data_IF_882931613763
#
_entry.id   IF_882931613763
#
_cell.length_a   1.000
_cell.length_b   1.000
_cell.length_c   1.000
_cell.angle_alpha   90.00
_cell.angle_beta   90.00
_cell.angle_gamma   90.00
#
_symmetry.space_group_name_H-M   'P 1'
#
loop_
_entity.id
_entity.type
_entity.pdbx_description
1 polymer ?
#
# COMPACT_ATOMS: atom_id res chain seq x y z
N UNK A 1 29.96 30.37 0.17
CA UNK A 1 28.70 29.67 0.52
C UNK A 1 28.17 28.90 -0.80
N UNK A 2 28.13 27.82 -1.07
CA UNK A 2 27.78 27.12 -2.26
C UNK A 2 26.50 26.60 -2.04
N UNK A 3 25.31 27.31 -2.43
CA UNK A 3 23.59 26.49 -2.27
C UNK A 3 23.98 25.58 -3.22
N UNK A 4 23.60 24.74 -2.54
CA UNK A 4 23.19 23.47 -3.73
C UNK A 4 22.00 23.74 -3.96
N UNK A 5 22.04 23.02 -5.22
CA UNK A 5 20.42 23.49 -6.04
C UNK A 5 19.81 22.44 -5.85
N UNK A 6 20.47 21.12 -5.46
CA UNK A 6 19.79 19.34 -4.32
C UNK A 6 18.63 19.77 -3.81
N UNK A 7 17.61 19.38 -4.46
CA UNK A 7 16.08 18.98 -3.93
C UNK A 7 15.92 17.54 -3.50
N UNK A 8 15.62 17.26 -1.56
CA UNK A 8 15.09 15.90 -1.69
C UNK A 8 14.05 15.85 -2.48
N UNK A 9 13.88 13.97 -3.12
CA UNK A 9 13.48 13.87 -3.69
C UNK A 9 12.53 12.52 -3.01
N UNK A 10 11.48 12.38 -2.90
CA UNK A 10 10.95 11.11 -2.60
C UNK A 10 10.58 9.97 -3.39
N UNK A 11 10.18 9.63 -4.00
CA UNK A 11 9.81 8.34 -5.00
C UNK A 11 8.92 7.43 -3.63
N UNK A 12 7.22 7.93 -4.27
CA UNK A 12 6.26 7.09 -3.59
C UNK A 12 6.08 6.13 -4.32
N UNK A 13 5.48 4.74 -4.50
CA UNK A 13 5.31 3.69 -5.27
C UNK A 13 4.57 2.87 -4.82
N UNK A 14 2.56 2.82 -5.14
CA UNK A 14 1.62 2.16 -4.49
C UNK A 14 1.42 0.98 -5.32
N UNK A 15 1.51 -0.04 -4.79
CA UNK A 15 1.15 -1.26 -5.64
C UNK A 15 1.99 -1.66 -6.39
N UNK A 16 3.42 -1.35 -6.24
CA UNK A 16 4.70 -2.21 -7.00
C UNK A 16 4.84 -3.93 -7.34
N UNK A 17 4.22 -4.36 -6.75
CA UNK A 17 4.18 -5.52 -7.14
C UNK A 17 3.63 -6.17 -8.46
N UNK A 18 2.67 -5.02 -8.89
CA UNK A 18 1.74 -4.65 -10.30
C UNK A 18 2.81 -4.95 -11.15
N UNK A 19 3.66 -4.57 -11.40
CA UNK A 19 4.90 -4.51 -12.51
C UNK A 19 5.04 -6.29 -12.84
N UNK A 20 4.90 -7.27 -12.05
CA UNK A 20 5.04 -8.30 -12.66
C UNK A 20 3.73 -8.88 -13.45
N UNK A 21 2.46 -8.17 -13.48
CA UNK A 21 1.80 -8.43 -14.03
C UNK A 21 1.83 -8.22 -15.49
N UNK A 22 1.11 -9.06 -16.70
CA UNK A 22 0.54 -9.13 -18.03
C UNK A 22 -0.09 -7.41 -18.03
N UNK A 23 0.56 -6.55 -18.88
CA UNK A 23 0.14 -5.22 -19.29
C UNK A 23 -0.94 -5.37 -20.46
N UNK A 24 -1.69 -4.65 -20.98
CA UNK A 24 -2.32 -4.46 -22.37
C UNK A 24 -1.62 -4.48 -23.35
N UNK A 25 0.16 -4.05 -23.24
CA UNK A 25 0.60 -3.88 -24.36
C UNK A 25 1.15 -4.78 -24.50
N UNK A 26 1.14 -5.61 -26.10
CA UNK A 26 1.35 -6.48 -26.98
C UNK A 26 2.75 -6.44 -27.52
N UNK A 27 3.92 -7.48 -27.11
CA UNK A 27 5.31 -7.92 -27.52
C UNK A 27 4.79 -7.96 -28.93
N UNK A 28 5.42 -6.95 -30.12
CA UNK A 28 5.54 -7.19 -31.43
C UNK A 28 6.29 -8.33 -32.71
N UNK A 29 6.15 -9.37 -32.00
CA UNK A 29 6.90 -10.60 -32.17
C UNK A 29 6.52 -11.31 -31.77
N UNK A 30 6.04 -11.66 -30.39
CA UNK A 30 5.53 -12.69 -29.85
C UNK A 30 3.97 -12.54 -29.26
N UNK A 31 3.39 -11.93 -30.01
CA UNK A 31 1.51 -11.54 -29.50
C UNK A 31 1.58 -11.92 -28.49
N UNK A 32 2.21 -12.07 -27.44
CA UNK A 32 2.49 -12.12 -25.63
C UNK A 32 2.42 -10.53 -25.00
N UNK A 33 1.32 -10.45 -24.24
CA UNK A 33 1.31 -8.94 -23.52
C UNK A 33 2.61 -9.37 -22.74
N UNK A 34 3.17 -7.70 -23.21
CA UNK A 34 4.59 -7.45 -21.89
C UNK A 34 4.22 -7.33 -20.46
N UNK A 35 5.59 -7.54 -19.54
CA UNK A 35 5.14 -7.45 -18.27
C UNK A 35 5.10 -5.82 -17.98
N UNK A 36 4.15 -5.30 -16.93
CA UNK A 36 5.01 -4.14 -15.97
C UNK A 36 6.66 -3.82 -15.97
N UNK A 37 7.14 -4.78 -15.82
CA UNK A 37 8.58 -4.62 -15.60
C UNK A 37 9.25 -4.74 -17.22
N UNK A 38 8.64 -5.09 -17.94
CA UNK A 38 9.65 -5.04 -19.47
C UNK A 38 9.31 -3.42 -19.93
N UNK A 39 8.06 -2.61 -19.27
CA UNK A 39 8.24 -1.30 -19.19
C UNK A 39 9.23 -0.77 -18.87
N UNK A 40 9.81 0.66 -19.72
CA UNK A 40 10.99 1.40 -19.12
C UNK A 40 10.38 1.89 -17.86
N UNK A 41 9.44 3.05 -17.33
CA UNK A 41 8.90 3.33 -16.10
C UNK A 41 8.75 2.51 -15.14
N UNK A 42 8.18 1.51 -15.07
CA UNK A 42 8.25 0.28 -14.03
C UNK A 42 9.33 -0.13 -13.75
N UNK A 43 10.18 -0.51 -14.61
CA UNK A 43 11.30 -0.97 -14.19
C UNK A 43 12.54 0.17 -13.50
N UNK A 44 12.35 1.35 -13.59
CA UNK A 44 13.10 2.00 -13.24
C UNK A 44 12.69 2.69 -12.03
N UNK A 45 11.11 2.48 -11.20
CA UNK A 45 11.00 2.36 -10.42
C UNK A 45 11.10 1.01 -8.99
N UNK A 46 11.24 -0.32 -9.73
CA UNK A 46 12.38 -1.41 -9.55
C UNK A 46 13.19 -0.69 -9.03
N UNK A 47 14.30 -0.08 -9.75
CA UNK A 47 15.33 -0.19 -9.67
C UNK A 47 15.77 1.20 -8.44
N UNK A 48 14.66 1.73 -8.68
CA UNK A 48 14.67 2.95 -7.43
C UNK A 48 14.76 2.52 -6.35
N UNK A 49 14.26 0.88 -6.03
CA UNK A 49 14.15 0.16 -4.20
C UNK A 49 16.00 0.16 -4.23
N UNK A 50 16.39 -0.46 -5.34
CA UNK A 50 17.61 -0.91 -4.75
C UNK A 50 18.78 0.68 -4.49
N UNK A 51 18.60 1.28 -5.81
CA UNK A 51 19.54 2.75 -6.21
C UNK A 51 18.49 3.64 -5.74
N UNK A 52 18.32 3.98 -4.58
CA UNK A 52 17.25 5.79 -3.82
C UNK A 52 17.76 6.54 -4.49
N UNK A 53 17.29 7.91 -4.67
CA UNK A 53 17.47 9.24 -5.10
C UNK A 53 18.27 9.49 -3.96
N UNK A 54 19.98 10.38 -4.49
CA UNK A 54 21.15 10.13 -3.91
C UNK A 54 20.61 11.21 -2.72
N UNK A 55 20.06 11.92 -2.87
CA UNK A 55 19.42 13.34 -1.50
C UNK A 55 17.81 12.78 -1.53
N UNK A 56 17.40 11.55 -1.24
CA UNK A 56 15.87 11.17 -1.21
C UNK A 56 15.79 9.81 -0.51
N UNK A 57 14.83 9.20 -0.30
CA UNK A 57 14.13 8.04 -0.51
C UNK A 57 12.98 7.18 -1.28
N UNK A 58 12.80 6.45 -1.55
CA UNK A 58 11.76 5.12 -2.06
C UNK A 58 10.95 4.46 -1.09
N UNK A 59 9.82 4.65 -1.10
CA UNK A 59 8.80 4.13 -0.24
C UNK A 59 7.82 3.20 -1.44
N UNK A 60 7.66 2.13 -1.08
CA UNK A 60 6.45 1.57 -1.59
C UNK A 60 5.93 0.70 -1.16
N UNK A 61 4.24 0.52 -1.52
CA UNK A 61 3.43 -0.56 -1.12
C UNK A 61 3.08 -1.60 -1.84
N UNK A 62 2.62 -2.51 -1.47
CA UNK A 62 2.43 -3.50 -1.59
C UNK A 62 1.08 -3.67 -2.00
N UNK A 63 0.41 -4.22 -2.72
CA UNK A 63 -1.11 -5.32 -2.51
C UNK A 63 -0.78 -6.52 -2.51
N UNK A 64 -2.14 -7.12 -1.89
CA UNK A 64 -2.33 -8.76 -1.48
C UNK A 64 -2.84 -9.41 -3.03
N UNK A 65 -3.17 -8.62 -4.27
CA UNK A 65 -4.15 -9.28 -5.14
C UNK A 65 -3.46 -9.17 -6.43
N UNK A 66 -2.00 -8.77 -6.28
CA UNK A 66 -1.29 -8.51 -7.64
C UNK A 66 -0.49 -9.69 -7.86
N UNK A 67 0.15 -10.69 -7.07
CA UNK A 67 1.36 -11.29 -6.78
C UNK A 67 1.73 -12.89 -8.03
N UNK A 68 2.20 -12.76 -8.64
CA UNK A 68 2.65 -14.27 -9.27
C UNK A 68 4.29 -14.52 -8.66
N UNK A 69 5.03 -13.10 -7.69
CA UNK A 69 6.08 -13.68 -6.94
C UNK A 69 6.26 -13.73 -5.52
N UNK A 70 6.60 -14.34 -4.78
CA UNK A 70 7.00 -14.06 -3.14
C UNK A 70 6.75 -12.78 -2.92
N UNK A 71 6.18 -12.01 -2.05
CA UNK A 71 6.36 -10.97 -1.30
C UNK A 71 7.70 -10.64 -0.55
N UNK A 72 8.55 -11.62 -0.95
CA UNK A 72 9.97 -12.26 -0.15
C UNK A 72 11.17 -11.52 -1.30
N UNK A 73 10.79 -11.47 -2.55
CA UNK A 73 11.51 -10.79 -3.62
C UNK A 73 11.73 -9.94 -3.18
N UNK A 74 10.44 -9.06 -3.25
CA UNK A 74 10.34 -7.09 -3.10
C UNK A 74 11.25 -7.07 -1.62
N UNK A 75 10.94 -7.70 -0.64
CA UNK A 75 11.55 -7.26 0.95
C UNK A 75 13.25 -7.57 0.57
N UNK A 76 13.57 -8.30 -0.08
CA UNK A 76 15.30 -8.49 -1.02
C UNK A 76 15.76 -7.06 -1.02
N UNK A 77 14.68 -7.37 -2.01
CA UNK A 77 15.05 -5.62 -2.87
C UNK A 77 15.01 -4.39 -2.44
N UNK A 78 14.37 -3.93 -1.83
CA UNK A 78 14.26 -3.10 -0.85
C UNK A 78 14.95 -2.94 0.69
N UNK A 79 15.90 -4.20 0.64
CA UNK A 79 16.57 -3.84 1.90
C UNK A 79 16.02 -3.63 3.25
N UNK A 80 14.74 -3.32 3.42
CA UNK A 80 13.62 -3.03 4.77
C UNK A 80 12.58 -3.31 4.36
N UNK A 81 12.13 -4.08 5.30
CA UNK A 81 10.22 -4.14 4.99
C UNK A 81 9.46 -3.87 6.15
N UNK A 82 8.56 -3.44 6.22
CA UNK A 82 7.33 -3.16 7.04
C UNK A 82 6.08 -3.79 6.95
N UNK A 83 5.42 -4.73 7.90
CA UNK A 83 4.65 -5.32 7.39
C UNK A 83 3.53 -4.45 8.08
N UNK A 84 2.83 -3.99 7.59
CA UNK A 84 1.08 -3.02 8.23
C UNK A 84 0.48 -3.84 8.58
N UNK A 85 0.10 -3.96 9.84
CA UNK A 85 -0.64 -4.92 10.93
C UNK A 85 -1.96 -4.03 10.86
N UNK A 86 -2.93 -5.20 11.07
CA UNK A 86 -4.64 -4.10 11.42
C UNK A 86 -4.47 -3.23 12.64
N UNK A 87 -5.66 -2.47 12.79
CA UNK A 87 -5.77 -1.43 14.03
C UNK A 87 -5.35 -2.27 15.63
N UNK A 88 -4.40 -1.69 16.31
CA UNK A 88 -4.79 -1.39 17.34
C UNK A 88 -5.76 -1.48 18.00
N UNK A 89 -6.78 -1.69 19.40
CA UNK A 89 -7.72 -1.56 19.63
C UNK A 89 -7.80 0.21 20.41
N UNK A 90 -6.48 0.71 20.32
CA UNK A 90 -6.56 2.19 20.33
C UNK A 90 -7.14 2.94 18.97
N UNK A 91 -5.92 2.90 17.75
CA UNK A 91 -6.20 2.89 16.36
C UNK A 91 -7.83 2.61 16.21
N UNK A 92 -8.68 1.87 16.24
CA UNK A 92 -9.41 1.27 15.71
C UNK A 92 -10.41 2.32 16.69
N UNK A 93 -10.36 2.28 17.69
CA UNK A 93 -11.53 3.33 18.74
C UNK A 93 -11.47 4.85 18.21
N UNK A 94 -10.14 4.79 17.92
CA UNK A 94 -9.97 6.28 17.52
C UNK A 94 -10.27 6.98 15.72
N UNK A 95 -10.13 5.30 15.26
CA UNK A 95 -10.98 5.41 13.45
C UNK A 95 -12.94 5.22 13.79
N UNK A 96 -13.57 4.57 15.05
CA UNK A 96 -14.78 4.55 14.76
C UNK A 96 -15.33 5.88 15.45
N UNK A 97 -14.50 6.29 16.62
CA UNK A 97 -15.06 8.10 16.99
C UNK A 97 -14.84 8.47 15.74
N UNK A 98 -13.78 8.84 14.99
CA UNK A 98 -14.26 10.05 13.63
C UNK A 98 -15.25 9.21 12.50
N UNK A 99 -15.45 8.21 12.45
CA UNK A 99 -16.52 8.06 11.87
C UNK A 99 -18.13 8.11 12.34
N UNK A 100 -17.86 7.96 14.25
CA UNK A 100 -19.70 8.72 14.33
C UNK A 100 -19.58 10.23 14.13
N UNK A 101 -18.25 10.85 14.37
CA UNK A 101 -18.34 12.39 14.44
C UNK A 101 -18.56 12.64 12.70
N UNK A 102 -17.56 12.03 12.07
CA UNK A 102 -17.87 12.49 10.41
C UNK A 102 -19.69 12.08 9.96
N UNK A 103 -20.24 10.88 11.17
CA UNK A 103 -22.14 10.57 10.75
C UNK A 103 -22.17 9.58 9.22
N UNK A 104 -20.37 8.78 9.66
CA UNK A 104 -20.71 7.94 8.62
C UNK A 104 -20.85 6.45 9.40
N UNK A 105 -21.20 6.65 10.65
CA UNK A 105 -21.69 5.76 11.26
C UNK A 105 -22.96 6.20 12.74
N UNK A 106 -24.40 5.84 13.26
CA UNK A 106 -25.40 6.29 13.91
C UNK A 106 -25.33 5.37 14.91
N UNK A 107 -24.19 4.70 15.08
CA UNK A 107 -24.42 3.85 16.47
C UNK A 107 -23.55 3.91 17.35
N UNK A 108 -24.06 3.90 18.64
CA UNK A 108 -23.44 4.17 19.81
C UNK A 108 -22.12 3.95 20.15
N UNK A 109 -21.05 4.21 20.46
CA UNK A 109 -19.49 3.59 20.90
C UNK A 109 -19.63 3.59 21.79
N UNK A 110 -19.98 2.28 22.25
CA UNK A 110 -20.09 1.78 23.63
C UNK A 110 -18.95 0.21 23.22
N UNK A 111 -18.30 0.11 25.01
CA UNK A 111 -17.08 -0.52 24.66
C UNK A 111 -17.75 -1.85 24.01
N UNK A 112 -18.99 -2.42 24.10
CA UNK A 112 -19.77 -3.76 23.57
C UNK A 112 -19.45 -3.74 22.64
N UNK A 113 -19.88 -2.46 21.71
CA UNK A 113 -20.15 -2.14 20.19
C UNK A 113 -18.57 -2.36 19.95
N UNK A 114 -17.18 -1.71 20.61
CA UNK A 114 -16.07 -1.92 20.19
C UNK A 114 -15.51 -3.37 19.83
N UNK A 115 -15.99 -3.93 21.18
CA UNK A 115 -15.13 -5.37 20.81
C UNK A 115 -16.17 -6.34 19.78
N UNK A 116 -17.63 -6.15 19.35
CA UNK A 116 -18.61 -6.95 18.36
C UNK A 116 -17.23 -6.29 17.15
N UNK A 117 -17.16 -4.67 17.02
CA UNK A 117 -16.55 -4.26 15.96
C UNK A 117 -14.88 -5.05 15.84
N UNK A 118 -14.35 -5.28 16.63
CA UNK A 118 -13.00 -5.94 16.66
C UNK A 118 -13.12 -7.57 16.49
N UNK A 119 -14.12 -8.34 16.83
CA UNK A 119 -14.28 -9.41 16.57
C UNK A 119 -14.58 -9.97 14.64
N UNK A 120 -15.36 -8.80 14.52
CA UNK A 120 -16.17 -8.78 13.04
C UNK A 120 -15.22 -8.69 11.87
N UNK A 121 -14.57 -7.52 12.19
CA UNK A 121 -13.51 -6.76 11.27
C UNK A 121 -12.03 -7.42 11.37
N UNK A 122 -11.71 -8.09 12.39
CA UNK A 122 -10.41 -8.24 12.56
C UNK A 122 -9.84 -7.39 12.96
N UNK A 123 -9.60 -6.00 12.84
CA UNK A 123 -9.29 -4.98 13.01
C UNK A 123 -8.68 -4.46 11.44
N UNK A 124 -9.37 -4.70 10.45
CA UNK A 124 -8.70 -4.85 9.52
C UNK A 124 -9.67 -3.52 8.44
N UNK A 125 -8.39 -2.17 8.59
CA UNK A 125 -8.83 -1.12 8.08
C UNK A 125 -10.25 -0.73 6.74
N UNK A 126 -9.98 -2.27 6.13
CA UNK A 126 -10.97 -1.94 4.43
C UNK A 126 -12.27 -3.16 5.39
N UNK A 127 -12.36 -4.01 6.26
CA UNK A 127 -13.50 -4.50 6.96
C UNK A 127 -14.02 -3.66 7.53
N UNK A 128 -13.74 -2.98 8.37
CA UNK A 128 -13.72 -1.52 9.51
C UNK A 128 -14.70 -0.82 8.65
N UNK A 129 -14.06 -0.42 7.30
CA UNK A 129 -14.89 0.79 6.65
C UNK A 129 -16.24 -0.30 5.80
N UNK A 130 -16.27 -1.30 5.36
CA UNK A 130 -17.36 -1.72 4.91
C UNK A 130 -18.66 -2.46 5.91
N UNK A 131 -18.08 -2.48 7.31
CA UNK A 131 -18.88 -2.60 8.69
C UNK A 131 -19.54 -1.59 8.82
N UNK A 132 -18.82 -0.33 8.75
CA UNK A 132 -19.32 1.07 8.94
C UNK A 132 -20.57 1.49 8.06
N UNK A 133 -20.19 1.01 6.40
CA UNK A 133 -20.96 0.75 5.54
C UNK A 133 -22.14 0.22 5.34
N UNK A 134 -22.77 -0.64 6.46
CA UNK A 134 -23.81 -1.10 6.42
C UNK A 134 -24.79 -1.01 8.10
N UNK A 135 -23.99 0.06 8.79
CA UNK A 135 -24.80 0.78 10.20
C UNK A 135 -25.00 1.72 10.09
#
# INVERSE_FOLDING_TARGET
MHYTTDVPCLLAVDNLNCVDQSTEYLHPTHYTNLRGRDLAAPYLLLQSLRRPPRYGATIAALTSNATMRSVDDYVFLAGFNHQVCGYSSREMQCALEHYSISRAIHLPLTVPTLRAVEATTGSVPADLRSWCEMY
#
